data_IF_215166851876
#
_entry.id   IF_215166851876
#
_cell.length_a   1.000
_cell.length_b   1.000
_cell.length_c   1.000
_cell.angle_alpha   90.00
_cell.angle_beta   90.00
_cell.angle_gamma   90.00
#
_symmetry.space_group_name_H-M   'P 1'
#
loop_
_entity.id
_entity.type
_entity.pdbx_description
1 polymer ?
#
# COMPACT_ATOMS: atom_id res chain seq x y z
N UNK A 1 -17.18 -24.09 -5.24
CA UNK A 1 -16.68 -22.30 -4.56
C UNK A 1 -17.10 -22.36 -3.36
N UNK A 2 -16.55 -22.85 -1.96
CA UNK A 2 -16.99 -22.74 -0.71
C UNK A 2 -15.69 -21.74 -0.12
N UNK A 3 -16.38 -20.32 0.28
CA UNK A 3 -15.50 -19.28 0.99
C UNK A 3 -15.87 -19.63 2.63
N UNK A 4 -14.63 -20.42 3.15
CA UNK A 4 -15.34 -20.09 4.57
C UNK A 4 -15.50 -19.45 5.59
N UNK A 5 -16.72 -19.36 6.98
CA UNK A 5 -16.57 -18.71 7.41
C UNK A 5 -15.56 -17.28 7.61
N UNK A 6 -15.49 -15.41 7.23
CA UNK A 6 -15.01 -15.24 7.67
C UNK A 6 -13.66 -15.00 6.73
N UNK A 7 -13.63 -16.26 5.50
CA UNK A 7 -12.37 -15.38 3.99
C UNK A 7 -13.40 -14.74 3.32
N UNK A 8 -12.78 -13.40 2.56
CA UNK A 8 -13.06 -12.78 1.33
C UNK A 8 -13.58 -13.48 0.05
N UNK A 9 -14.62 -13.36 -0.75
CA UNK A 9 -15.04 -14.14 -1.68
C UNK A 9 -13.91 -13.68 -2.76
N UNK A 10 -13.57 -14.92 -3.51
CA UNK A 10 -12.40 -15.15 -4.53
C UNK A 10 -12.21 -14.07 -5.78
N UNK A 11 -13.69 -13.44 -5.89
CA UNK A 11 -14.05 -12.87 -6.94
C UNK A 11 -13.22 -11.54 -6.89
N UNK A 12 -13.78 -10.94 -5.42
CA UNK A 12 -12.94 -9.73 -4.23
C UNK A 12 -11.88 -9.85 -4.13
N UNK A 13 -10.99 -10.58 -4.07
CA UNK A 13 -9.95 -10.86 -3.70
C UNK A 13 -9.00 -10.55 -5.23
N UNK A 14 -9.67 -11.62 -6.15
CA UNK A 14 -9.08 -10.99 -7.91
C UNK A 14 -9.29 -9.86 -8.11
N UNK A 15 -10.48 -9.03 -7.98
CA UNK A 15 -10.75 -7.82 -8.63
C UNK A 15 -9.43 -6.83 -7.77
N UNK A 16 -9.36 -7.05 -6.60
CA UNK A 16 -8.56 -5.88 -6.19
C UNK A 16 -7.34 -6.41 -6.58
N UNK A 17 -6.63 -7.80 -7.19
CA UNK A 17 -5.66 -8.09 -7.88
C UNK A 17 -5.38 -7.43 -9.06
N UNK A 18 -6.75 -7.62 -9.98
CA UNK A 18 -6.53 -6.49 -11.28
C UNK A 18 -6.35 -5.43 -11.04
N UNK A 19 -7.16 -4.61 -10.20
CA UNK A 19 -7.43 -3.17 -10.52
C UNK A 19 -5.36 -3.07 -9.82
N UNK A 20 -4.90 -3.58 -8.95
CA UNK A 20 -3.90 -3.48 -8.12
C UNK A 20 -2.45 -3.13 -9.34
N UNK A 21 -2.82 -4.41 -10.41
CA UNK A 21 -1.71 -4.50 -11.56
C UNK A 21 -2.14 -3.23 -12.63
N UNK A 22 -2.91 -2.75 -12.73
CA UNK A 22 -3.34 -1.51 -13.25
C UNK A 22 -2.96 -0.29 -12.95
N UNK A 23 -2.28 0.09 -11.40
CA UNK A 23 -1.36 0.99 -11.45
C UNK A 23 -0.27 0.97 -11.76
N UNK A 24 -0.04 2.53 -11.67
CA UNK A 24 1.33 2.93 -11.94
C UNK A 24 2.70 2.24 -10.74
N UNK A 25 3.66 1.70 -11.38
CA UNK A 25 4.97 0.81 -10.69
C UNK A 25 4.85 1.25 -9.34
N UNK A 26 5.10 3.15 -9.58
CA UNK A 26 5.36 3.48 -8.09
C UNK A 26 3.93 3.67 -7.17
N UNK A 27 2.82 3.99 -7.92
CA UNK A 27 1.81 3.73 -7.02
C UNK A 27 1.64 2.59 -6.06
N UNK A 28 2.12 1.06 -7.29
CA UNK A 28 2.13 -0.11 -6.84
C UNK A 28 3.36 -0.36 -5.30
N UNK A 29 4.06 0.37 -5.66
CA UNK A 29 5.21 0.24 -4.60
C UNK A 29 4.91 1.39 -3.77
N UNK A 30 4.05 2.23 -3.66
CA UNK A 30 3.99 3.47 -2.07
C UNK A 30 2.08 2.76 -1.42
N UNK A 31 1.63 1.88 -2.41
CA UNK A 31 0.22 0.90 -1.88
C UNK A 31 1.03 0.09 -0.97
N UNK A 32 1.81 -0.86 -1.62
CA UNK A 32 2.55 -2.06 -0.32
C UNK A 32 3.71 -1.43 0.22
N UNK A 33 3.91 -0.28 0.44
CA UNK A 33 4.70 0.27 1.76
C UNK A 33 3.70 0.79 2.70
N UNK A 34 2.27 1.13 2.46
CA UNK A 34 0.96 1.35 3.10
C UNK A 34 0.76 0.37 3.65
N UNK A 35 0.77 -0.98 2.94
CA UNK A 35 0.11 -2.03 3.42
C UNK A 35 1.15 -2.72 4.87
N UNK A 36 2.05 -2.49 4.32
CA UNK A 36 3.17 -2.93 5.27
C UNK A 36 3.17 -2.34 6.55
N UNK A 37 3.55 -1.02 6.41
CA UNK A 37 3.51 -0.04 7.82
C UNK A 37 2.24 -0.12 8.43
N UNK A 38 0.79 -0.01 8.15
CA UNK A 38 -0.40 0.18 8.22
C UNK A 38 -0.64 1.02 9.24
N UNK A 39 -1.96 1.52 9.28
CA UNK A 39 -2.96 2.72 10.03
C UNK A 39 -2.31 3.81 8.93
N UNK A 40 -2.24 5.13 9.46
CA UNK A 40 -2.04 6.56 9.04
C UNK A 40 -0.62 6.54 8.89
N UNK A 41 0.06 6.52 7.91
CA UNK A 41 1.15 6.39 7.13
C UNK A 41 1.68 7.91 6.77
N UNK A 42 2.42 9.08 7.34
CA UNK A 42 2.88 10.16 6.50
C UNK A 42 3.52 10.18 5.12
N UNK A 43 3.16 10.69 4.26
CA UNK A 43 3.84 10.51 2.82
C UNK A 43 5.57 10.09 2.75
N UNK A 44 6.11 11.16 3.72
CA UNK A 44 7.28 11.10 3.82
C UNK A 44 7.99 9.71 4.16
N UNK A 45 7.34 8.74 4.94
CA UNK A 45 7.52 7.59 5.49
C UNK A 45 7.15 6.61 4.32
N UNK A 46 6.22 6.53 3.57
CA UNK A 46 5.77 6.15 2.66
C UNK A 46 6.63 5.94 1.47
N UNK A 47 7.10 7.13 0.61
CA UNK A 47 8.23 7.24 -0.11
C UNK A 47 9.54 6.86 0.03
N UNK A 48 9.95 6.93 1.50
CA UNK A 48 11.08 5.83 2.01
C UNK A 48 11.14 4.23 1.92
N UNK A 49 9.95 3.85 2.21
CA UNK A 49 9.84 2.95 2.35
C UNK A 49 9.34 2.10 1.06
N UNK A 50 9.20 2.95 -0.07
CA UNK A 50 8.91 2.44 -1.49
C UNK A 50 10.19 2.87 -2.42
N UNK A 51 11.08 3.62 -2.03
CA UNK A 51 11.83 4.33 -2.41
C UNK A 51 11.48 4.78 -3.81
N UNK A 52 10.82 6.02 -3.66
CA UNK A 52 9.80 6.87 -4.56
C UNK A 52 10.15 8.12 -3.70
N UNK A 53 10.53 9.23 -4.57
CA UNK A 53 10.61 10.47 -3.79
C UNK A 53 10.09 11.44 -4.85
N UNK A 54 10.04 12.74 -4.36
CA UNK A 54 9.81 14.22 -5.18
C UNK A 54 8.64 14.12 -5.92
N UNK A 55 8.84 14.36 -6.76
CA UNK A 55 7.20 14.97 -8.03
C UNK A 55 6.63 13.25 -7.89
N UNK A 56 7.49 11.88 -8.48
CA UNK A 56 6.81 10.93 -8.68
C UNK A 56 6.39 10.25 -7.37
N UNK A 57 6.62 10.80 -6.52
CA UNK A 57 5.41 10.43 -5.12
C UNK A 57 4.51 11.15 -4.97
N UNK A 58 4.83 12.27 -5.40
CA UNK A 58 3.44 13.09 -5.63
C UNK A 58 2.07 12.42 -6.44
N UNK A 59 2.90 12.37 -7.77
CA UNK A 59 2.18 11.21 -8.53
C UNK A 59 1.31 10.27 -8.25
N UNK A 60 2.27 9.21 -7.71
CA UNK A 60 1.75 8.13 -7.06
C UNK A 60 0.42 8.06 -5.95
N UNK A 61 0.59 9.28 -4.95
CA UNK A 61 -0.12 9.40 -4.32
C UNK A 61 -1.82 9.95 -4.72
N UNK A 62 -1.37 10.75 -5.29
CA UNK A 62 -2.69 11.29 -6.12
C UNK A 62 -3.24 10.62 -7.27
N UNK A 63 -2.63 9.11 -7.68
CA UNK A 63 -3.02 8.35 -8.48
C UNK A 63 -4.06 7.28 -7.25
N UNK A 64 -3.19 7.02 -6.60
CA UNK A 64 -4.08 6.13 -4.85
C UNK A 64 -5.24 6.65 -4.58
N UNK A 65 -4.99 7.87 -4.41
CA UNK A 65 -6.12 9.19 -3.53
C UNK A 65 -7.72 8.76 -4.69
N UNK A 66 -7.43 9.55 -6.20
CA UNK A 66 -8.16 9.19 -7.46
C UNK A 66 -8.97 8.01 -7.44
N UNK A 67 -7.65 7.31 -7.45
CA UNK A 67 -8.31 5.45 -7.77
C UNK A 67 -8.93 4.59 -6.07
N UNK A 68 -9.07 5.75 -5.31
CA UNK A 68 -9.92 5.33 -3.88
C UNK A 68 -9.22 4.40 -3.30
N UNK A 69 -7.44 3.84 -3.19
CA UNK A 69 -6.90 3.36 -2.95
C UNK A 69 -6.90 3.18 -1.81
N UNK A 70 -6.31 4.73 -0.89
CA UNK A 70 -5.81 5.45 0.42
C UNK A 70 -6.59 6.82 -0.28
N UNK A 71 -7.22 7.51 1.15
CA UNK A 71 -7.66 8.58 1.52
C UNK A 71 -6.46 9.61 2.16
N UNK A 72 -6.01 10.65 2.07
CA UNK A 72 -5.11 11.82 3.05
C UNK A 72 -6.21 12.45 3.82
N UNK A 73 -5.39 11.71 5.56
CA UNK A 73 -6.17 12.05 6.67
C UNK A 73 -5.28 13.51 7.01
N UNK A 74 -5.01 14.06 8.04
CA UNK A 74 -4.62 15.27 8.82
C UNK A 74 -3.33 14.64 9.33
N UNK A 75 -2.90 13.52 9.25
CA UNK A 75 -1.28 13.20 9.38
C UNK A 75 -1.14 12.34 8.44
N UNK A 76 -1.01 11.73 7.51
CA UNK A 76 -0.60 10.74 6.17
C UNK A 76 -1.96 10.01 5.49
N UNK A 77 -1.75 9.17 5.54
CA UNK A 77 -3.01 8.10 4.16
C UNK A 77 -2.99 6.68 5.13
N UNK A 78 -4.15 6.79 4.74
CA UNK A 78 -4.46 5.63 5.42
C UNK A 78 -5.56 4.24 4.26
N UNK A 79 -5.85 3.40 4.25
CA UNK A 79 -6.39 2.49 3.14
C UNK A 79 -8.10 3.05 3.68
N UNK A 80 -8.38 3.18 2.65
CA UNK A 80 -10.39 3.67 1.94
C UNK A 80 -11.08 2.16 2.82
N UNK A 81 -10.63 1.41 2.63
CA UNK A 81 -11.24 -0.03 3.24
C UNK A 81 -9.78 -1.35 3.63
N UNK A 82 -10.08 -1.22 5.42
CA UNK A 82 -9.04 -2.24 5.48
C UNK A 82 -9.30 -3.84 4.80
N UNK A 83 -10.07 -4.18 4.21
CA UNK A 83 -9.76 -5.47 3.95
C UNK A 83 -9.27 -5.31 2.56
N UNK A 84 -9.27 -4.12 2.15
CA UNK A 84 -8.40 -3.98 0.67
C UNK A 84 -7.15 -4.25 1.07
N UNK A 85 -6.31 -3.64 2.28
CA UNK A 85 -5.10 -3.21 2.80
C UNK A 85 -4.56 -5.10 3.12
N UNK A 86 -5.46 -6.08 3.70
CA UNK A 86 -5.38 -7.62 3.99
C UNK A 86 -4.86 -7.67 2.96
N UNK A 87 -5.72 -7.20 1.44
CA UNK A 87 -5.48 -8.51 0.61
C UNK A 87 -3.97 -8.47 -0.11
N UNK A 88 -3.72 -7.25 -0.62
CA UNK A 88 -2.44 -6.36 -0.96
C UNK A 88 -1.11 -7.01 -0.04
N UNK A 89 -1.66 -6.48 1.21
CA UNK A 89 -0.68 -7.44 1.96
C UNK A 89 -0.41 -8.89 2.31
N UNK A 90 -1.47 -9.65 1.99
CA UNK A 90 -1.34 -11.10 2.00
C UNK A 90 -0.77 -11.23 0.87
N UNK A 91 -1.58 -10.87 -0.33
CA UNK A 91 -1.25 -11.31 -1.96
C UNK A 91 0.27 -10.80 -2.56
N UNK A 92 0.52 -9.42 -2.32
CA UNK A 92 1.20 -8.61 -3.08
C UNK A 92 2.81 -8.33 -2.43
N UNK A 93 2.90 -8.61 -1.26
CA UNK A 93 3.71 -8.29 -0.49
C UNK A 93 4.75 -9.81 -0.58
N UNK A 94 5.73 -9.90 -0.82
CA UNK A 94 6.85 -10.62 -0.38
C UNK A 94 7.31 -10.58 0.91
N UNK A 95 7.72 -11.22 1.44
CA UNK A 95 8.29 -11.55 2.68
C UNK A 95 9.83 -10.73 2.71
N UNK A 96 10.77 -10.79 1.85
CA UNK A 96 11.96 -10.42 1.62
C UNK A 96 11.71 -8.61 1.48
N UNK A 97 10.60 -8.32 0.62
CA UNK A 97 10.18 -6.94 0.34
C UNK A 97 9.63 -6.85 1.14
N UNK A 98 8.55 -7.05 1.85
CA UNK A 98 8.44 -6.65 3.83
C UNK A 98 9.43 -6.00 4.53
N UNK A 99 10.22 -7.06 4.57
CA UNK A 99 11.64 -6.20 5.90
C UNK A 99 12.66 -5.17 5.01
N UNK A 100 12.97 -5.34 3.46
CA UNK A 100 13.35 -4.16 2.99
C UNK A 100 12.55 -2.82 3.30
N UNK A 101 11.25 -2.97 3.23
CA UNK A 101 10.53 -1.33 3.63
C UNK A 101 10.41 -1.28 4.99
N UNK A 102 10.17 -2.19 5.57
CA UNK A 102 10.60 -2.04 7.16
C UNK A 102 11.62 -1.40 8.10
N UNK A 103 12.57 -1.73 6.94
CA UNK A 103 14.62 -1.62 7.40
C UNK A 103 14.64 -0.03 7.06
N UNK A 104 13.96 0.10 5.66
CA UNK A 104 14.22 1.68 5.07
C UNK A 104 13.25 2.47 5.74
N UNK A 105 11.97 1.94 6.57
CA UNK A 105 11.24 2.84 7.16
C UNK A 105 12.16 3.49 8.31
N UNK A 106 12.48 2.78 9.45
CA UNK A 106 13.09 2.21 10.59
C UNK A 106 14.14 3.21 10.21
N UNK A 107 15.21 3.28 9.28
CA UNK A 107 16.87 4.24 9.30
C UNK A 107 16.66 5.51 9.41
N UNK A 108 15.47 5.82 9.90
CA UNK A 108 15.36 7.50 10.09
C UNK A 108 15.84 8.21 10.91
N UNK A 109 16.64 6.90 11.71
CA UNK A 109 17.97 8.10 12.76
C UNK A 109 19.03 8.52 12.61
N UNK A 110 19.18 8.97 11.16
CA UNK A 110 20.93 9.74 10.81
C UNK A 110 20.63 10.06 9.88
N UNK A 111 20.65 11.59 9.57
CA UNK A 111 20.78 12.54 8.32
C UNK A 111 20.84 13.80 8.84
#
# INVERSE_FOLDING_TARGET
QQTFPGDLPDAITAAVRVNFHRLSNDAQGVLVAAAVLDGRVPAALLGRAAGVEGDALGAALDELEWQRWLAAEARGYAFVARIVRDVVDRDMVVPGQRRRMLDAAGRSASA
#
